data_IF_575698035200
#
_entry.id   IF_575698035200
#
_cell.length_a   1.000
_cell.length_b   1.000
_cell.length_c   1.000
_cell.angle_alpha   90.00
_cell.angle_beta   90.00
_cell.angle_gamma   90.00
#
_symmetry.space_group_name_H-M   'P 1'
#
loop_
_entity.id
_entity.type
_entity.pdbx_description
1 polymer ?
#
# COMPACT_ATOMS: atom_id res chain seq x y z
N UNK A 1 -49.30 -46.01 42.74
CA UNK A 1 -47.76 -46.03 42.77
C UNK A 1 -46.92 -46.93 42.26
N UNK A 2 -46.07 -46.79 41.21
CA UNK A 2 -44.21 -45.74 41.50
C UNK A 2 -44.71 -44.87 39.85
N UNK A 3 -45.08 -44.22 39.13
CA UNK A 3 -43.89 -43.44 38.14
C UNK A 3 -42.10 -43.77 38.30
N UNK A 4 -41.66 -44.05 37.34
CA UNK A 4 -41.00 -42.90 36.73
C UNK A 4 -40.58 -43.37 35.53
N UNK A 5 -40.67 -42.24 34.65
CA UNK A 5 -39.92 -42.46 32.96
C UNK A 5 -38.47 -42.31 33.27
N UNK A 6 -37.96 -43.18 32.42
CA UNK A 6 -36.59 -43.19 32.22
C UNK A 6 -35.93 -41.67 31.07
N UNK A 7 -36.07 -40.90 31.28
CA UNK A 7 -35.67 -39.80 30.31
C UNK A 7 -34.24 -40.13 30.65
N UNK A 8 -33.67 -40.52 29.40
CA UNK A 8 -32.17 -39.71 29.11
C UNK A 8 -31.83 -38.32 29.64
N UNK A 9 -31.10 -38.97 30.43
CA UNK A 9 -30.05 -37.80 31.91
C UNK A 9 -29.21 -37.21 30.71
N UNK A 10 -29.06 -36.93 29.67
CA UNK A 10 -27.95 -36.09 28.85
C UNK A 10 -28.05 -34.73 28.85
N UNK A 11 -27.96 -33.98 29.70
CA UNK A 11 -27.43 -32.37 29.54
C UNK A 11 -26.90 -32.20 28.42
N UNK A 12 -27.64 -31.17 27.37
CA UNK A 12 -27.11 -30.86 26.14
C UNK A 12 -25.80 -30.10 26.36
N UNK A 13 -24.96 -30.39 25.95
CA UNK A 13 -23.82 -29.60 26.25
C UNK A 13 -23.72 -28.55 25.64
N UNK A 14 -23.58 -27.39 26.24
CA UNK A 14 -23.46 -26.12 25.21
C UNK A 14 -22.26 -25.78 24.36
N UNK A 15 -22.45 -25.98 22.95
CA UNK A 15 -21.44 -25.82 21.90
C UNK A 15 -20.75 -24.62 22.53
N UNK A 16 -19.33 -24.91 22.63
CA UNK A 16 -18.06 -23.30 22.87
C UNK A 16 -18.20 -22.79 21.80
N UNK A 17 -18.73 -20.98 21.77
CA UNK A 17 -18.87 -20.69 21.07
C UNK A 17 -17.08 -20.20 20.68
N UNK A 18 -16.33 -20.02 19.46
CA UNK A 18 -15.27 -19.79 19.16
C UNK A 18 -14.94 -18.15 19.55
N UNK A 19 -14.06 -18.17 19.96
CA UNK A 19 -13.60 -16.96 20.32
C UNK A 19 -12.74 -16.08 19.03
N UNK A 20 -13.49 -14.80 19.38
CA UNK A 20 -13.26 -13.74 17.86
C UNK A 20 -11.85 -13.19 18.38
N UNK A 21 -10.81 -13.94 17.32
CA UNK A 21 -9.17 -13.45 17.26
C UNK A 21 -9.59 -12.61 16.29
N UNK A 22 -8.86 -10.99 16.85
CA UNK A 22 -7.97 -10.02 16.13
C UNK A 22 -7.07 -9.82 15.51
N UNK A 23 -6.64 -9.83 14.25
CA UNK A 23 -5.41 -10.31 13.71
C UNK A 23 -5.06 -8.48 13.12
N UNK A 24 -3.67 -8.09 13.16
CA UNK A 24 -3.48 -6.74 12.58
C UNK A 24 -3.27 -7.25 11.27
N UNK A 25 -4.07 -6.50 10.23
CA UNK A 25 -4.01 -6.34 8.71
C UNK A 25 -3.10 -5.21 8.59
N UNK A 26 -1.80 -5.49 7.37
CA UNK A 26 -1.44 -4.71 6.97
C UNK A 26 -2.15 -3.74 5.62
N UNK A 27 -2.65 -2.39 6.20
CA UNK A 27 -3.33 -1.42 5.11
C UNK A 27 -2.69 -0.52 4.52
N UNK A 28 -2.50 -0.80 2.91
CA UNK A 28 -1.87 0.52 1.94
C UNK A 28 -2.52 1.69 2.53
N UNK A 29 -1.37 2.31 2.01
CA UNK A 29 -1.74 3.93 2.38
C UNK A 29 -1.44 4.90 1.26
N UNK A 30 -2.94 5.03 0.82
CA UNK A 30 -3.30 5.92 -0.96
C UNK A 30 -1.96 7.28 -0.57
N UNK A 31 -1.34 7.11 -1.60
CA UNK A 31 0.34 8.29 -1.84
C UNK A 31 -0.69 9.29 -2.61
N UNK A 32 -0.30 10.66 -2.18
CA UNK A 32 -0.69 12.07 -3.22
C UNK A 32 -0.34 11.17 -4.49
N UNK A 33 -1.39 11.43 -5.38
CA UNK A 33 -1.81 10.99 -6.90
C UNK A 33 -0.53 11.83 -7.73
N UNK A 34 0.02 12.84 -7.27
CA UNK A 34 0.77 13.42 -7.91
C UNK A 34 2.42 13.27 -7.79
N UNK A 35 2.78 12.62 -6.65
CA UNK A 35 3.97 12.12 -6.32
C UNK A 35 4.04 10.96 -7.55
N UNK A 36 2.87 9.98 -7.28
CA UNK A 36 3.20 8.75 -8.38
C UNK A 36 2.81 9.11 -10.25
N UNK A 37 3.09 10.30 -10.54
CA UNK A 37 3.50 10.93 -11.67
C UNK A 37 4.12 10.47 -12.63
N UNK A 38 4.38 10.02 -13.84
CA UNK A 38 5.86 9.70 -14.48
C UNK A 38 6.39 10.69 -14.39
N UNK A 39 7.67 10.22 -14.76
CA UNK A 39 8.71 11.06 -15.11
C UNK A 39 9.01 11.20 -16.40
N UNK A 40 8.58 12.14 -17.23
CA UNK A 40 8.63 12.07 -18.76
C UNK A 40 9.79 12.80 -19.17
N UNK A 41 10.72 11.61 -20.28
CA UNK A 41 11.46 12.24 -20.65
C UNK A 41 11.63 12.59 -22.41
N UNK A 42 12.54 13.80 -22.48
CA UNK A 42 12.53 13.80 -24.04
C UNK A 42 14.21 13.30 -24.35
N UNK A 43 14.00 12.63 -25.35
CA UNK A 43 14.98 11.92 -26.44
C UNK A 43 15.56 12.82 -27.44
N UNK A 44 16.95 12.67 -27.65
CA UNK A 44 17.49 13.16 -28.86
C UNK A 44 17.18 12.15 -29.67
N UNK A 45 16.74 13.12 -30.91
CA UNK A 45 15.76 12.25 -32.41
C UNK A 45 17.44 11.94 -33.18
N UNK A 46 18.58 12.65 -32.93
CA UNK A 46 19.32 11.49 -33.44
C UNK A 46 20.65 11.48 -32.42
N UNK A 47 21.42 10.70 -32.85
CA UNK A 47 23.27 10.46 -32.15
C UNK A 47 23.88 11.45 -32.51
N UNK A 48 23.49 12.48 -32.70
CA UNK A 48 24.93 13.93 -32.59
C UNK A 48 25.16 14.38 -31.42
N UNK A 49 25.98 15.59 -31.06
CA UNK A 49 25.76 16.44 -29.93
C UNK A 49 25.06 16.93 -29.71
N UNK A 50 24.71 17.89 -30.60
CA UNK A 50 23.56 19.33 -30.87
C UNK A 50 22.49 18.27 -30.56
N UNK A 51 22.10 17.21 -30.78
CA UNK A 51 20.50 16.57 -30.34
C UNK A 51 20.55 16.24 -28.98
N UNK A 52 22.04 15.69 -28.59
CA UNK A 52 21.85 15.17 -26.85
C UNK A 52 21.59 16.58 -26.28
N UNK A 53 22.61 16.89 -26.48
CA UNK A 53 22.84 18.22 -25.71
C UNK A 53 21.06 19.15 -25.77
N UNK A 54 20.46 19.46 -26.15
CA UNK A 54 19.21 19.65 -26.63
C UNK A 54 17.82 19.02 -26.34
N UNK A 55 18.41 17.34 -26.08
CA UNK A 55 17.39 16.95 -25.28
C UNK A 55 17.78 16.90 -24.09
N UNK A 56 18.28 16.91 -23.61
CA UNK A 56 19.26 17.16 -22.26
C UNK A 56 18.57 18.65 -21.56
N UNK A 57 19.00 19.72 -22.09
CA UNK A 57 18.42 20.79 -21.67
C UNK A 57 17.34 20.95 -21.48
N UNK A 58 15.91 20.46 -22.81
CA UNK A 58 14.87 20.53 -22.77
C UNK A 58 14.28 19.55 -21.30
N UNK A 59 15.12 18.54 -20.39
CA UNK A 59 14.89 17.54 -19.61
C UNK A 59 14.87 18.33 -18.06
N UNK A 60 16.00 19.21 -17.66
CA UNK A 60 16.20 19.83 -16.66
C UNK A 60 15.35 20.26 -15.82
N UNK A 61 13.80 20.60 -15.95
CA UNK A 61 12.99 21.41 -15.36
C UNK A 61 12.25 20.19 -14.39
N UNK A 62 11.88 19.34 -15.49
CA UNK A 62 11.10 17.87 -15.26
C UNK A 62 11.96 16.86 -14.62
N UNK A 63 13.35 17.10 -14.48
CA UNK A 63 14.37 16.25 -13.97
C UNK A 63 14.26 16.33 -12.47
N UNK A 64 14.17 18.03 -12.19
CA UNK A 64 14.33 18.55 -10.87
C UNK A 64 12.65 17.91 -10.39
N UNK A 65 11.87 18.60 -10.70
CA UNK A 65 10.52 18.14 -10.59
C UNK A 65 10.31 17.00 -10.37
N UNK A 66 10.95 15.57 -11.13
CA UNK A 66 11.14 14.40 -10.70
C UNK A 66 11.91 14.13 -9.49
N UNK A 67 13.04 14.58 -9.35
CA UNK A 67 13.55 14.32 -8.21
C UNK A 67 13.20 15.18 -7.20
N UNK A 68 12.99 15.79 -7.02
CA UNK A 68 11.84 16.61 -5.41
C UNK A 68 10.33 15.45 -5.30
N UNK A 69 10.06 15.04 -6.28
CA UNK A 69 8.86 14.07 -6.09
C UNK A 69 9.03 12.97 -5.76
N UNK A 70 10.74 12.09 -6.17
CA UNK A 70 11.02 10.70 -5.47
C UNK A 70 11.58 10.94 -3.90
N UNK A 71 11.91 12.38 -4.04
CA UNK A 71 12.41 12.59 -2.55
C UNK A 71 11.21 12.55 -1.63
N UNK A 72 10.11 13.23 -1.66
CA UNK A 72 9.29 13.53 -0.94
C UNK A 72 8.53 11.65 -1.06
N UNK A 73 8.60 10.85 -1.84
CA UNK A 73 8.11 9.51 -1.52
C UNK A 73 8.79 8.67 -0.32
N UNK A 74 10.31 9.29 -1.01
CA UNK A 74 11.18 8.25 -0.03
C UNK A 74 11.19 8.76 1.64
N UNK A 75 11.27 10.06 1.57
CA UNK A 75 10.39 11.07 2.85
C UNK A 75 9.34 10.13 4.00
N UNK A 76 8.21 9.62 2.80
CA UNK A 76 7.34 9.22 3.49
C UNK A 76 7.48 7.52 3.93
N UNK A 77 8.51 7.13 3.41
CA UNK A 77 9.10 5.75 4.04
C UNK A 77 9.83 6.05 5.67
N UNK A 78 10.21 7.16 5.34
CA UNK A 78 11.11 7.27 6.30
C UNK A 78 10.72 8.03 7.88
N UNK A 79 9.14 8.64 7.38
CA UNK A 79 8.86 9.11 8.35
C UNK A 79 7.57 8.25 8.17
N UNK A 80 7.39 7.54 9.39
CA UNK A 80 5.69 7.00 10.04
C UNK A 80 5.37 5.97 9.34
N UNK A 81 5.08 4.72 9.67
CA UNK A 81 4.36 4.62 10.62
C UNK A 81 3.52 5.01 11.35
N UNK A 82 2.28 5.16 10.10
CA UNK A 82 1.12 6.33 10.32
C UNK A 82 0.92 5.34 12.21
N UNK A 83 0.20 6.37 12.82
CA UNK A 83 -0.04 5.58 14.43
C UNK A 83 -1.59 5.19 14.50
#
# INVERSE_FOLDING_TARGET
MLLVLAGCTHKPERPKLPEVVHVPVEKLVPVDARLTKPCPAKRARSRTVEAVVAAYNANLIVLQDCDNRMGEIRSLGEGKTQP
#
